data_IF_801915793442
#
_entry.id   IF_801915793442
#
_cell.length_a   1.000
_cell.length_b   1.000
_cell.length_c   1.000
_cell.angle_alpha   90.00
_cell.angle_beta   90.00
_cell.angle_gamma   90.00
#
_symmetry.space_group_name_H-M   'P 1'
#
loop_
_entity.id
_entity.type
_entity.pdbx_description
1 polymer ?
#
# COMPACT_ATOMS: atom_id res chain seq x y z
N UNK A 1 38.99 -33.72 42.37
CA UNK A 1 38.06 -32.19 42.49
C UNK A 1 37.30 -31.26 41.50
N UNK A 2 36.06 -30.41 42.11
CA UNK A 2 34.94 -30.54 40.97
C UNK A 2 35.93 -29.22 40.18
N UNK A 3 35.78 -29.23 39.10
CA UNK A 3 35.45 -28.25 38.20
C UNK A 3 34.31 -27.71 37.83
N UNK A 4 34.40 -26.39 38.27
CA UNK A 4 33.30 -25.71 38.15
C UNK A 4 32.76 -25.30 37.15
N UNK A 5 31.48 -25.00 36.99
CA UNK A 5 30.06 -23.79 36.77
C UNK A 5 30.75 -23.54 35.01
N UNK A 6 29.74 -23.74 34.26
CA UNK A 6 29.52 -23.19 32.70
C UNK A 6 28.65 -23.51 31.66
N UNK A 7 27.55 -23.89 32.10
CA UNK A 7 25.98 -23.25 31.41
C UNK A 7 25.12 -22.46 32.02
N UNK A 8 25.10 -21.43 30.54
CA UNK A 8 23.77 -21.03 30.60
C UNK A 8 23.15 -19.72 31.66
N UNK A 9 23.85 -18.47 31.06
CA UNK A 9 23.19 -17.63 30.63
C UNK A 9 22.29 -17.44 29.34
N UNK A 10 21.03 -17.98 29.40
CA UNK A 10 20.08 -18.21 28.41
C UNK A 10 20.03 -16.15 28.12
N UNK A 11 20.09 -16.24 26.76
CA UNK A 11 19.98 -14.65 26.54
C UNK A 11 17.85 -14.58 26.03
N UNK A 12 17.47 -13.66 27.43
CA UNK A 12 15.91 -13.72 26.70
C UNK A 12 16.10 -12.13 26.36
N UNK A 13 16.69 -12.09 24.68
CA UNK A 13 15.96 -11.40 24.17
C UNK A 13 15.24 -11.37 23.67
N UNK A 14 13.83 -11.05 24.20
CA UNK A 14 12.15 -10.87 23.16
C UNK A 14 12.51 -9.42 22.05
N UNK A 15 13.02 -9.69 21.42
CA UNK A 15 12.59 -8.99 20.70
C UNK A 15 11.35 -8.57 20.38
N UNK A 16 10.29 -7.72 20.29
CA UNK A 16 9.25 -7.10 19.91
C UNK A 16 9.40 -6.65 18.67
N UNK A 17 9.07 -7.93 17.72
CA UNK A 17 8.92 -7.87 16.57
C UNK A 17 7.86 -7.29 16.10
N UNK A 18 7.32 -6.08 16.19
CA UNK A 18 6.12 -5.56 15.48
C UNK A 18 5.56 -6.29 14.57
N UNK A 19 4.89 -7.06 14.12
CA UNK A 19 4.79 -7.70 12.40
C UNK A 19 4.27 -6.65 11.87
N UNK A 20 4.69 -5.37 10.95
CA UNK A 20 3.51 -4.72 9.90
C UNK A 20 3.69 -5.33 8.94
N UNK A 21 2.15 -5.89 9.47
CA UNK A 21 1.28 -7.01 8.53
C UNK A 21 0.49 -5.59 7.76
N UNK A 22 0.79 -5.57 6.08
CA UNK A 22 -0.11 -4.74 5.26
C UNK A 22 -1.52 -4.92 5.54
N UNK A 23 -2.45 -4.27 6.04
CA UNK A 23 -3.77 -4.39 5.60
C UNK A 23 -4.11 -4.13 3.88
N UNK A 24 -4.97 -5.07 3.72
CA UNK A 24 -5.23 -5.98 2.36
C UNK A 24 -7.18 -4.99 1.60
N UNK A 25 -6.87 -4.72 0.42
CA UNK A 25 -8.21 -3.77 0.32
C UNK A 25 -8.57 -4.60 -1.24
N UNK A 26 -9.53 -5.07 -1.42
CA UNK A 26 -10.30 -5.59 -2.34
C UNK A 26 -11.04 -4.54 -3.17
N UNK A 27 -10.37 -4.56 -4.43
CA UNK A 27 -11.36 -3.67 -5.52
C UNK A 27 -12.61 -4.23 -6.02
N UNK A 28 -13.45 -2.78 -5.92
CA UNK A 28 -15.23 -3.42 -6.29
C UNK A 28 -15.18 -2.75 -7.07
N UNK A 29 -15.89 -3.34 -8.56
CA UNK A 29 -16.19 -2.41 -9.78
C UNK A 29 -17.89 -2.37 -9.43
N UNK A 30 -18.66 -1.14 -9.94
CA UNK A 30 -20.11 -0.43 -9.36
C UNK A 30 -20.10 0.01 -8.74
N UNK A 31 -19.43 0.44 -8.08
CA UNK A 31 -20.00 1.09 -6.16
C UNK A 31 -18.63 2.08 -6.04
N UNK A 32 -19.00 3.47 -5.63
CA UNK A 32 -17.93 4.48 -4.68
C UNK A 32 -17.61 3.48 -3.80
N UNK A 33 -16.25 3.50 -3.64
CA UNK A 33 -15.52 3.79 -2.36
C UNK A 33 -14.86 4.25 -2.23
N UNK A 34 -14.38 4.48 -0.61
CA UNK A 34 -13.48 5.63 0.57
C UNK A 34 -12.22 4.11 0.84
N UNK A 35 -11.14 5.09 0.44
CA UNK A 35 -9.91 4.41 1.01
C UNK A 35 -8.87 5.31 1.84
N UNK A 36 -8.40 4.77 2.77
CA UNK A 36 -8.03 5.99 4.02
C UNK A 36 -6.18 4.87 3.73
N UNK A 37 -5.46 5.55 3.38
CA UNK A 37 -3.92 5.50 3.55
C UNK A 37 -3.07 6.12 4.55
N UNK A 38 -3.08 5.55 5.66
CA UNK A 38 -2.57 5.94 7.29
C UNK A 38 -1.26 6.45 6.70
N UNK A 39 -0.20 7.18 7.73
CA UNK A 39 0.91 7.59 7.29
C UNK A 39 1.97 6.56 7.31
N UNK A 40 2.81 6.37 6.26
CA UNK A 40 3.88 5.36 6.42
C UNK A 40 3.54 3.77 6.89
N UNK A 41 2.14 3.84 6.27
CA UNK A 41 1.49 2.62 6.60
C UNK A 41 1.46 1.73 5.19
N UNK A 42 2.30 0.71 5.19
CA UNK A 42 1.76 0.00 3.81
C UNK A 42 0.37 -0.46 3.85
N UNK A 43 -0.28 -0.82 2.27
CA UNK A 43 -1.61 -1.05 2.40
C UNK A 43 -1.19 -1.34 1.18
N UNK A 44 -2.24 -2.67 0.97
CA UNK A 44 -2.11 -3.75 -0.27
C UNK A 44 -3.53 -4.00 -1.18
N UNK A 45 -3.78 -3.19 -2.55
CA UNK A 45 -4.95 -3.38 -3.29
C UNK A 45 -4.84 -4.54 -3.96
N UNK A 46 -5.83 -5.38 -4.15
CA UNK A 46 -6.34 -6.58 -5.11
C UNK A 46 -7.21 -6.12 -5.75
N UNK A 47 -7.17 -6.83 -7.70
CA UNK A 47 -7.98 -6.54 -8.13
C UNK A 47 -8.51 -8.50 -8.20
N UNK A 48 -9.49 -8.55 -7.56
CA UNK A 48 -9.70 -9.77 -7.43
C UNK A 48 -10.87 -10.66 -8.28
N UNK A 49 -11.09 -9.83 -9.21
CA UNK A 49 -11.97 -9.92 -10.38
C UNK A 49 -11.19 -10.00 -11.33
N UNK A 50 -12.09 -11.28 -12.36
CA UNK A 50 -11.22 -11.78 -14.03
C UNK A 50 -11.26 -10.78 -15.03
N UNK A 51 -11.59 -9.69 -14.37
CA UNK A 51 -11.76 -8.23 -15.64
C UNK A 51 -10.48 -7.64 -15.21
N UNK A 52 -9.85 -6.39 -16.18
CA UNK A 52 -9.88 -5.25 -15.84
C UNK A 52 -10.57 -3.98 -15.20
N UNK A 53 -10.02 -3.41 -13.67
CA UNK A 53 -11.12 -2.59 -13.51
C UNK A 53 -10.04 -1.15 -13.43
N UNK A 54 -10.85 -0.24 -13.57
CA UNK A 54 -10.72 1.19 -14.13
C UNK A 54 -11.25 1.79 -13.27
N UNK A 55 -10.69 2.60 -12.19
CA UNK A 55 -11.27 3.75 -10.86
C UNK A 55 -10.57 5.26 -11.42
N UNK A 56 -11.13 5.61 -10.97
CA UNK A 56 -10.76 7.47 -11.13
C UNK A 56 -11.00 7.76 -9.73
N UNK A 57 -9.93 8.02 -8.89
CA UNK A 57 -9.81 8.16 -7.21
C UNK A 57 -9.62 9.93 -6.89
N UNK A 58 -10.35 10.54 -6.75
CA UNK A 58 -10.51 12.10 -5.91
C UNK A 58 -9.66 11.79 -4.63
N UNK A 59 -8.70 12.59 -4.73
CA UNK A 59 -7.50 12.62 -3.55
C UNK A 59 -7.64 13.89 -2.45
N UNK A 60 -8.00 13.00 -0.81
CA UNK A 60 -8.64 14.10 -0.06
C UNK A 60 -7.43 14.36 0.71
N UNK A 61 -6.45 15.35 0.87
CA UNK A 61 -5.29 15.57 2.35
C UNK A 61 -5.47 17.04 3.43
N UNK A 62 -4.71 17.06 4.01
CA UNK A 62 -4.91 18.59 4.52
C UNK A 62 -3.01 19.03 4.34
N UNK A 63 -2.30 18.30 4.17
CA UNK A 63 -1.06 18.53 3.87
C UNK A 63 -1.14 19.39 2.45
N UNK A 64 0.27 20.24 2.62
CA UNK A 64 0.38 20.79 0.94
C UNK A 64 0.42 19.91 -0.31
N UNK A 65 1.15 19.14 -0.02
CA UNK A 65 1.28 17.48 -0.99
C UNK A 65 1.73 16.60 0.13
N UNK A 66 1.81 15.64 -0.57
CA UNK A 66 1.44 14.41 0.08
C UNK A 66 2.22 13.16 -1.44
N UNK A 67 3.53 12.34 -0.99
CA UNK A 67 3.89 11.32 -1.89
C UNK A 67 3.60 10.21 -1.58
N UNK A 68 2.75 9.78 -2.21
CA UNK A 68 2.29 7.98 -2.61
C UNK A 68 3.84 6.92 -3.37
N UNK A 69 4.06 6.06 -2.08
CA UNK A 69 5.03 5.09 -3.28
C UNK A 69 4.04 4.34 -3.27
N UNK A 70 3.81 3.25 -4.50
CA UNK A 70 3.61 2.63 -5.63
C UNK A 70 4.57 1.43 -5.81
N UNK A 71 4.33 0.48 -5.59
CA UNK A 71 5.10 -1.13 -5.99
C UNK A 71 4.31 -1.63 -6.44
N UNK A 72 4.33 -2.27 -7.40
CA UNK A 72 3.55 -3.86 -8.25
C UNK A 72 3.85 -4.93 -8.16
N UNK A 73 3.32 -5.88 -6.99
CA UNK A 73 3.32 -6.85 -6.12
C UNK A 73 3.14 -8.42 -6.91
N UNK A 74 1.73 -7.95 -8.04
CA UNK A 74 2.05 -9.08 -8.83
C UNK A 74 0.59 -8.54 -10.27
N UNK A 75 1.32 -9.22 -11.71
CA UNK A 75 0.81 -8.47 -12.37
C UNK A 75 1.10 -6.99 -13.31
N UNK A 76 0.13 -6.54 -13.72
CA UNK A 76 0.35 -5.37 -14.61
C UNK A 76 -0.80 -4.14 -14.66
N UNK A 77 -0.55 -3.17 -14.68
CA UNK A 77 -1.67 -1.91 -14.43
C UNK A 77 -1.10 -0.70 -14.87
N UNK A 78 -1.78 0.20 -14.65
CA UNK A 78 -1.56 2.00 -14.99
C UNK A 78 -1.95 2.93 -13.82
N UNK A 79 -1.24 3.86 -13.52
CA UNK A 79 -1.36 4.75 -12.62
C UNK A 79 -1.18 6.25 -13.61
N UNK A 80 -1.98 6.99 -13.57
CA UNK A 80 -2.68 8.18 -14.86
C UNK A 80 -2.13 8.21 -15.75
N UNK A 81 -1.92 6.80 -16.62
CA UNK A 81 -1.69 6.50 -18.44
C UNK A 81 -0.57 5.74 -17.96
N UNK A 82 0.32 5.69 -16.84
CA UNK A 82 1.69 5.13 -16.67
C UNK A 82 1.63 4.03 -16.97
N UNK A 83 2.14 3.04 -17.09
CA UNK A 83 2.13 1.26 -17.42
C UNK A 83 3.21 1.23 -16.28
N UNK A 84 2.77 0.33 -15.29
CA UNK A 84 3.51 -0.47 -14.60
C UNK A 84 2.99 -1.84 -14.75
N UNK A 85 4.42 -3.05 -14.42
CA UNK A 85 4.26 -4.29 -14.36
C UNK A 85 5.39 -4.42 -13.01
N UNK A 86 4.76 -5.82 -12.77
CA UNK A 86 5.50 -6.33 -11.34
C UNK A 86 7.21 -6.25 -11.48
N UNK A 87 7.32 -5.64 -9.90
CA UNK A 87 8.58 -4.91 -9.80
C UNK A 87 9.00 -3.39 -10.27
N UNK A 88 8.17 -3.07 -10.96
CA UNK A 88 8.14 -1.87 -11.15
C UNK A 88 7.61 -0.76 -9.56
N UNK A 89 8.23 0.00 -9.34
CA UNK A 89 7.64 1.53 -8.33
C UNK A 89 7.95 2.80 -8.98
N UNK A 90 6.75 3.44 -8.30
CA UNK A 90 6.71 4.92 -8.95
C UNK A 90 6.64 5.96 -7.49
N UNK A 91 6.81 7.29 -7.75
CA UNK A 91 6.24 8.08 -6.85
C UNK A 91 5.11 8.55 -7.10
N UNK A 92 3.90 8.77 -6.77
CA UNK A 92 2.78 9.84 -7.06
C UNK A 92 2.68 11.10 -5.98
N UNK A 93 3.35 12.05 -6.51
CA UNK A 93 3.01 13.47 -5.91
C UNK A 93 1.37 13.79 -5.96
N UNK A 94 0.49 14.00 -4.66
CA UNK A 94 -0.78 14.35 -4.80
C UNK A 94 -1.66 15.60 -4.01
N UNK A 95 -2.25 16.28 -4.23
CA UNK A 95 -2.65 17.19 -3.74
C UNK A 95 -4.29 17.25 -3.29
N UNK A 96 -4.66 17.81 -2.30
CA UNK A 96 -6.19 17.74 -2.66
C UNK A 96 -7.09 17.87 -3.43
N UNK A 97 -7.83 17.57 -4.03
CA UNK A 97 -8.67 17.45 -4.90
C UNK A 97 -8.26 16.95 -6.24
N UNK A 98 -6.57 16.23 -5.97
CA UNK A 98 -6.07 15.44 -7.36
C UNK A 98 -7.12 14.45 -7.45
N UNK A 99 -6.87 13.92 -9.17
CA UNK A 99 -7.66 13.32 -10.17
C UNK A 99 -6.88 12.27 -10.31
N UNK A 100 -6.77 10.68 -9.87
CA UNK A 100 -5.64 9.79 -10.19
C UNK A 100 -6.45 8.59 -10.85
N UNK A 101 -6.20 8.20 -11.83
CA UNK A 101 -6.45 6.76 -12.39
C UNK A 101 -6.19 5.91 -12.30
N UNK A 102 -6.65 5.02 -12.10
CA UNK A 102 -5.96 3.58 -11.69
C UNK A 102 -6.15 2.74 -12.76
N UNK A 103 -5.61 1.81 -13.59
CA UNK A 103 -6.25 0.42 -14.07
C UNK A 103 -5.39 -0.45 -13.23
N UNK A 104 -6.29 -1.43 -12.79
CA UNK A 104 -5.43 -2.90 -12.16
C UNK A 104 -6.33 -4.00 -13.35
N UNK A 105 -5.08 -4.75 -13.79
CA UNK A 105 -5.22 -5.71 -14.58
C UNK A 105 -6.15 -6.70 -13.96
N UNK A 106 -6.47 -8.23 -14.07
CA UNK A 106 -7.67 -9.03 -13.95
C UNK A 106 -6.25 -9.70 -12.55
N UNK A 107 -6.32 -9.70 -11.28
CA UNK A 107 -5.52 -10.74 -10.24
C UNK A 107 -4.18 -9.51 -9.64
N UNK A 108 -4.07 -8.67 -10.48
CA UNK A 108 -3.34 -7.54 -9.94
C UNK A 108 -3.26 -7.34 -8.65
N UNK A 109 -1.99 -6.60 -8.11
CA UNK A 109 -1.46 -6.52 -6.55
C UNK A 109 -0.73 -5.52 -6.64
N UNK A 110 -1.20 -4.42 -6.02
CA UNK A 110 -0.49 -3.10 -5.28
C UNK A 110 0.04 -2.66 -4.05
N UNK A 111 1.24 -2.28 -4.07
CA UNK A 111 1.31 -2.43 -2.82
C UNK A 111 1.51 -0.69 -2.40
N UNK A 112 0.95 0.79 -1.79
CA UNK A 112 0.84 1.94 -1.33
C UNK A 112 1.47 1.74 -0.04
N UNK A 113 2.18 3.12 -0.09
CA UNK A 113 2.36 3.60 1.34
C UNK A 113 2.68 4.80 0.98
N UNK A 114 1.51 5.66 1.97
CA UNK A 114 1.38 7.34 1.80
C UNK A 114 3.40 7.85 2.71
N UNK A 115 3.74 8.10 1.89
CA UNK A 115 5.15 8.60 2.74
C UNK A 115 4.55 10.29 3.47
N UNK A 116 3.89 10.68 3.55
CA UNK A 116 3.08 11.86 3.88
C UNK A 116 3.16 12.05 5.43
N UNK A 117 2.61 12.83 6.20
CA UNK A 117 2.57 13.13 7.68
C UNK A 117 1.02 12.93 8.08
N UNK A 118 0.20 13.53 7.40
CA UNK A 118 -1.09 12.75 7.79
C UNK A 118 -2.04 11.62 7.20
N UNK A 119 -2.65 11.42 7.01
CA UNK A 119 -3.69 10.17 6.33
C UNK A 119 -4.13 11.03 5.12
N UNK A 120 -3.93 10.38 3.77
CA UNK A 120 -4.21 10.75 2.92
C UNK A 120 -5.76 9.82 2.83
N UNK A 121 -6.61 9.95 2.30
CA UNK A 121 -8.49 9.95 1.96
C UNK A 121 -8.42 9.66 0.63
N UNK A 122 -8.93 8.55 -0.39
CA UNK A 122 -8.93 8.61 -1.87
C UNK A 122 -10.43 8.16 -2.04
N UNK A 123 -11.37 9.03 -2.31
CA UNK A 123 -12.75 8.63 -3.11
C UNK A 123 -12.66 7.81 -4.51
N UNK A 124 -13.03 6.89 -4.69
CA UNK A 124 -12.76 6.16 -5.92
C UNK A 124 -13.72 5.39 -6.35
N UNK A 125 -14.31 6.02 -7.68
CA UNK A 125 -15.33 5.74 -8.51
C UNK A 125 -14.82 4.46 -9.68
N UNK A 126 -15.61 3.97 -10.21
CA UNK A 126 -15.02 2.77 -11.42
C UNK A 126 -16.20 2.68 -12.60
#
# INVERSE_FOLDING_TARGET
MLRKLGYSLFCAGALFSANVLAVTHNLTAGLSMEYELPPNEPQEFVNAWFWTITSTCTIHTHDTIDNIFVEVLKKSGKVNDISLSKGDTLIVSVHDGDKVIITAESGGKVKLINQGNSTVSASCST
#
